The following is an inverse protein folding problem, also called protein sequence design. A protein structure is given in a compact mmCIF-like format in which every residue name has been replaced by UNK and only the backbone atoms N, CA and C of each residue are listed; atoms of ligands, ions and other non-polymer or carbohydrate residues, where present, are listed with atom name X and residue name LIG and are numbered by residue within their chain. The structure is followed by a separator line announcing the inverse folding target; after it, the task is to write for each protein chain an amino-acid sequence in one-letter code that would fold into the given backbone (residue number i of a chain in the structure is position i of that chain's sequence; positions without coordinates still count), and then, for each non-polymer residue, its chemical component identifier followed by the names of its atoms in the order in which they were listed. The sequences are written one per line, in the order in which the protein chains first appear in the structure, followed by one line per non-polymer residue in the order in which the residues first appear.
data_IF_766855196530
#
_entry.id   IF_766855196530
#
_cell.length_a   1.000
_cell.length_b   1.000
_cell.length_c   1.000
_cell.angle_alpha   90.00
_cell.angle_beta   90.00
_cell.angle_gamma   90.00
#
_symmetry.space_group_name_H-M   'P 1'
#
loop_
_entity.id
_entity.type
_entity.pdbx_description
1 polymer ?
#
# COMPACT_ATOMS: atom_id res chain seq x y z
N UNK A 1 -11.86 -40.05 -4.01
CA UNK A 1 -10.64 -39.72 -5.03
C UNK A 1 -10.46 -37.90 -4.63
N UNK A 2 -9.59 -37.54 -4.35
CA UNK A 2 -8.70 -36.68 -3.25
C UNK A 2 -8.46 -35.44 -4.56
N UNK A 3 -9.56 -34.32 -4.38
CA UNK A 3 -9.20 -33.04 -5.09
C UNK A 3 -7.35 -32.31 -4.53
N UNK A 4 -6.61 -32.79 -5.67
CA UNK A 4 -5.31 -31.90 -5.24
C UNK A 4 -5.90 -30.04 -5.41
N UNK A 5 -6.06 -29.55 -4.55
CA UNK A 5 -5.49 -27.70 -4.74
C UNK A 5 -4.64 -27.58 -5.22
N UNK A 6 -4.74 -27.47 -6.56
CA UNK A 6 -3.85 -26.53 -7.07
C UNK A 6 -3.16 -25.23 -6.42
N UNK A 7 -2.34 -25.34 -5.12
CA UNK A 7 -2.11 -23.77 -4.87
C UNK A 7 -1.61 -22.94 -5.56
N UNK A 8 -2.31 -22.26 -6.41
CA UNK A 8 -2.20 -20.97 -7.25
C UNK A 8 -0.76 -20.51 -6.79
N UNK A 9 0.18 -20.05 -7.13
CA UNK A 9 1.29 -19.66 -6.70
C UNK A 9 0.89 -18.09 -6.49
N UNK A 10 0.54 -17.70 -4.74
CA UNK A 10 0.08 -16.47 -4.81
C UNK A 10 1.50 -15.31 -4.94
N UNK A 11 1.41 -14.75 -5.98
CA UNK A 11 2.20 -13.43 -6.60
C UNK A 11 3.17 -12.93 -5.43
N UNK A 12 4.34 -13.05 -4.81
CA UNK A 12 5.12 -13.00 -3.88
C UNK A 12 4.84 -11.10 -3.63
N UNK A 13 4.41 -10.89 -2.75
CA UNK A 13 4.52 -9.37 -2.84
C UNK A 13 5.80 -8.37 -3.00
N UNK A 14 5.86 -7.20 -4.09
CA UNK A 14 6.71 -6.71 -4.09
C UNK A 14 7.57 -6.05 -2.86
N UNK A 15 9.18 -6.50 -2.86
CA UNK A 15 10.08 -5.92 -1.91
C UNK A 15 10.08 -4.61 -2.08
N UNK A 16 9.70 -3.69 -1.65
CA UNK A 16 9.51 -2.02 -1.42
C UNK A 16 10.27 -1.42 -0.47
N UNK A 17 11.28 -1.40 -0.38
CA UNK A 17 12.23 -0.82 0.53
C UNK A 17 12.89 0.46 0.15
N UNK A 18 13.06 0.69 -1.01
CA UNK A 18 13.99 2.26 -1.64
C UNK A 18 12.85 2.96 -2.98
N UNK A 19 13.23 3.91 -2.86
CA UNK A 19 12.51 4.96 -3.86
C UNK A 19 12.70 4.13 -5.05
N UNK A 20 13.65 3.57 -5.44
CA UNK A 20 13.84 2.98 -7.11
C UNK A 20 12.97 2.23 -7.34
N UNK A 21 12.29 1.47 -5.43
CA UNK A 21 11.86 -0.04 -5.75
C UNK A 21 10.15 0.66 -6.05
N UNK A 22 9.69 1.33 -5.48
CA UNK A 22 8.00 2.62 -5.76
C UNK A 22 8.37 2.81 -6.94
N UNK A 23 9.18 3.13 -7.41
CA UNK A 23 9.18 4.02 -9.08
C UNK A 23 9.03 3.12 -10.09
N UNK A 24 9.92 1.65 -10.10
CA UNK A 24 9.78 0.52 -10.83
C UNK A 24 8.27 0.02 -10.51
N UNK A 25 7.62 -0.21 -9.32
CA UNK A 25 5.73 -0.94 -9.26
C UNK A 25 5.35 0.13 -9.88
N UNK A 26 5.29 1.41 -9.69
CA UNK A 26 4.17 2.45 -9.82
C UNK A 26 4.10 2.42 -11.51
N UNK A 27 5.41 2.24 -12.10
CA UNK A 27 5.42 2.74 -13.50
C UNK A 27 5.28 1.11 -14.38
N UNK A 28 5.12 -0.41 -13.69
CA UNK A 28 4.87 -1.50 -13.91
C UNK A 28 3.26 -1.70 -13.56
N UNK A 29 2.96 -0.22 -12.87
CA UNK A 29 1.14 -0.25 -13.35
C UNK A 29 0.90 -0.58 -11.71
N UNK A 30 1.64 -0.89 -10.67
CA UNK A 30 0.80 -1.63 -8.90
C UNK A 30 1.04 -0.20 -8.73
N UNK A 31 -0.37 0.18 -8.36
CA UNK A 31 -0.63 1.54 -7.81
C UNK A 31 -1.81 1.78 -8.23
N UNK A 32 -2.59 3.01 -7.07
CA UNK A 32 -3.83 3.13 -7.63
C UNK A 32 -3.89 4.61 -8.73
N UNK A 33 -4.43 4.69 -9.23
CA UNK A 33 -4.47 6.17 -10.41
C UNK A 33 -4.03 7.46 -9.78
N UNK A 34 -3.02 7.54 -10.37
CA UNK A 34 -2.64 9.14 -10.01
C UNK A 34 -1.23 9.25 -8.72
N UNK A 35 -0.80 8.10 -8.57
CA UNK A 35 -0.14 7.34 -7.26
C UNK A 35 1.55 7.84 -7.79
N UNK A 36 1.63 7.73 -9.39
CA UNK A 36 3.03 7.90 -9.83
C UNK A 36 3.30 9.29 -9.25
N UNK A 37 2.73 10.12 -9.81
CA UNK A 37 2.44 11.56 -9.76
C UNK A 37 2.88 12.10 -8.42
N UNK A 38 1.60 11.90 -7.39
CA UNK A 38 1.62 12.27 -6.20
C UNK A 38 2.83 11.94 -5.86
N UNK A 39 3.51 10.65 -6.10
CA UNK A 39 5.00 9.96 -5.27
C UNK A 39 6.07 11.04 -5.66
N UNK A 40 6.11 11.57 -6.89
CA UNK A 40 7.36 12.04 -7.25
C UNK A 40 7.06 13.92 -6.36
N UNK A 41 5.60 14.13 -6.67
CA UNK A 41 5.48 15.53 -5.82
C UNK A 41 5.98 15.37 -4.43
N UNK A 42 5.22 14.41 -3.49
CA UNK A 42 5.13 14.05 -1.86
C UNK A 42 7.03 13.98 -1.88
N UNK A 43 7.77 13.25 -2.39
CA UNK A 43 9.21 12.84 -2.60
C UNK A 43 9.80 14.25 -2.52
N UNK A 44 9.68 14.50 -3.44
CA UNK A 44 10.51 16.12 -3.83
C UNK A 44 9.70 17.00 -2.85
N UNK A 45 8.75 17.27 -2.34
CA UNK A 45 8.45 17.67 -1.11
C UNK A 45 9.04 17.46 0.48
N UNK A 46 9.18 16.45 0.57
CA UNK A 46 9.75 15.41 1.65
C UNK A 46 11.59 15.95 1.47
N UNK A 47 11.75 16.07 0.47
CA UNK A 47 13.07 16.16 0.35
C UNK A 47 13.48 17.89 0.21
N UNK A 48 12.99 18.93 0.36
CA UNK A 48 12.92 19.99 0.23
C UNK A 48 12.82 20.57 1.72
N UNK A 49 12.17 19.94 2.74
CA UNK A 49 12.36 20.03 3.99
C UNK A 49 12.90 19.42 4.75
N UNK A 50 13.48 18.34 4.01
CA UNK A 50 14.82 17.53 4.80
C UNK A 50 15.98 18.08 4.87
N UNK A 51 16.68 17.81 6.20
CA UNK A 51 18.48 17.88 6.23
C UNK A 51 19.36 17.09 6.28
N UNK A 52 20.46 17.35 6.03
CA UNK A 52 21.47 16.03 5.84
C UNK A 52 21.40 14.98 6.75
N UNK A 53 20.41 15.88 7.93
CA UNK A 53 20.84 13.83 9.21
C UNK A 53 19.44 13.89 9.13
N UNK A 54 17.73 14.52 8.59
CA UNK A 54 16.74 14.03 8.99
C UNK A 54 16.21 13.49 7.64
N UNK A 55 15.60 12.51 7.34
CA UNK A 55 15.33 11.85 6.07
C UNK A 55 13.64 11.10 6.43
N UNK A 56 13.00 11.21 8.02
CA UNK A 56 12.24 10.85 8.65
C UNK A 56 10.64 10.71 7.43
N UNK A 57 10.73 12.28 6.92
CA UNK A 57 9.46 12.35 6.25
C UNK A 57 10.01 11.69 4.68
N UNK A 58 10.83 11.65 4.16
CA UNK A 58 11.33 10.71 3.02
C UNK A 58 10.98 9.31 3.14
N UNK A 59 11.39 8.74 4.36
CA UNK A 59 10.93 7.69 4.77
C UNK A 59 9.48 7.16 4.74
N UNK A 60 8.88 8.21 5.97
CA UNK A 60 7.28 7.96 5.34
C UNK A 60 6.15 7.87 4.01
N UNK A 61 7.38 9.05 2.94
CA UNK A 61 6.91 8.88 1.71
C UNK A 61 6.73 7.71 1.53
N UNK A 62 7.97 6.56 1.10
CA UNK A 62 8.50 5.62 1.21
C UNK A 62 7.50 4.22 1.55
N UNK A 63 6.85 4.53 2.54
CA UNK A 63 6.38 3.23 3.55
C UNK A 63 4.67 3.87 3.50
N UNK A 64 4.34 4.80 2.93
CA UNK A 64 2.94 5.32 2.81
C UNK A 64 2.85 4.51 1.41
N UNK A 65 3.68 4.66 0.56
CA UNK A 65 3.41 4.76 -1.16
C UNK A 65 3.70 2.72 -1.29
N UNK A 66 4.70 2.35 -0.01
CA UNK A 66 4.67 0.71 -0.24
C UNK A 66 3.63 0.24 0.56
N UNK A 67 3.11 0.91 1.12
CA UNK A 67 1.53 0.04 1.88
C UNK A 67 0.87 0.07 1.03
N UNK A 68 0.54 1.29 -0.02
CA UNK A 68 -0.27 1.83 -1.52
C UNK A 68 -0.32 0.69 -2.52
N UNK A 69 0.85 0.23 -2.90
CA UNK A 69 1.60 -0.71 -3.73
C UNK A 69 0.91 -2.20 -2.99
N UNK A 70 0.88 -2.43 -1.85
CA UNK A 70 0.94 -3.94 -1.50
C UNK A 70 -0.30 -4.31 -1.18
N UNK A 71 -1.21 -3.10 -0.87
CA UNK A 71 -2.92 -3.30 -1.08
C UNK A 71 -3.29 -3.28 -2.31
N UNK A 72 -2.83 -2.52 -3.11
CA UNK A 72 -3.12 -2.80 -4.56
C UNK A 72 -2.90 -4.19 -5.53
N UNK A 73 -1.31 -4.96 -4.77
CA UNK A 73 -0.84 -6.23 -5.65
C UNK A 73 -1.82 -7.21 -4.72
N UNK A 74 -2.69 -6.98 -3.48
CA UNK A 74 -3.18 -8.01 -2.57
C UNK A 74 -4.51 -8.56 -3.52
N UNK A 75 -4.57 -9.35 -3.61
CA UNK A 75 -6.20 -9.88 -3.69
C UNK A 75 -7.44 -9.96 -3.06
N UNK A 76 -6.72 -10.27 -1.81
CA UNK A 76 -7.76 -9.74 -0.62
C UNK A 76 -8.03 -8.94 0.10
N UNK A 77 -7.00 -7.77 -0.50
CA UNK A 77 -7.06 -6.78 0.29
C UNK A 77 -9.11 -5.86 -0.04
N UNK A 78 -9.40 -5.88 -0.69
CA UNK A 78 -10.95 -5.20 -0.91
C UNK A 78 -11.76 -6.37 -0.29
N UNK A 79 -12.07 -7.52 -0.38
CA UNK A 79 -12.76 -8.25 0.87
C UNK A 79 -12.22 -7.63 2.37
N UNK A 80 -10.76 -7.80 2.97
CA UNK A 80 -10.59 -7.58 4.41
C UNK A 80 -11.23 -6.34 4.49
N UNK A 81 -11.06 -4.83 3.28
CA UNK A 81 -11.52 -4.05 3.75
C UNK A 81 -12.58 -3.89 3.96
N UNK A 82 -13.50 -4.63 2.99
CA UNK A 82 -15.16 -4.49 3.53
C UNK A 82 -15.36 -4.94 4.54
N UNK A 83 -14.93 -6.14 5.50
CA UNK A 83 -14.95 -6.68 6.43
C UNK A 83 -14.66 -5.71 7.49
N UNK A 84 -13.72 -5.01 7.41
CA UNK A 84 -13.36 -3.69 8.42
C UNK A 84 -14.50 -2.79 8.56
N UNK A 85 -14.75 -2.81 7.48
CA UNK A 85 -15.93 -1.41 7.74
C UNK A 85 -17.13 -1.95 7.89
N UNK A 86 -17.63 -3.09 8.04
CA UNK A 86 -18.43 -3.83 8.54
C UNK A 86 -18.39 -3.59 10.02
N UNK A 87 -17.42 -4.11 10.53
CA UNK A 87 -17.02 -4.58 11.70
C UNK A 87 -17.41 -2.99 12.41
N UNK A 88 -16.80 -1.74 11.86
CA UNK A 88 -16.75 -0.64 12.60
C UNK A 88 -18.14 0.06 12.48
N UNK A 89 -19.16 -0.31 11.33
CA UNK A 89 -20.68 0.15 11.13
C UNK A 89 -21.32 -0.85 12.59
N UNK A 90 -21.11 -1.85 12.86
CA UNK A 90 -21.73 -2.33 13.91
C UNK A 90 -21.23 -1.85 15.24
N UNK A 91 -19.80 -1.84 15.49
CA UNK A 91 -19.38 -1.14 16.96
C UNK A 91 -19.84 0.26 17.19
N UNK A 92 -20.55 1.19 15.97
CA UNK A 92 -20.65 2.30 15.61
C UNK A 92 -22.29 1.99 16.52
N UNK A 93 -22.97 1.36 15.64
CA UNK A 93 -24.57 1.17 16.37
C UNK A 93 -24.68 0.55 17.40
N UNK A 94 -23.82 -0.34 18.15
CA UNK A 94 -23.91 -0.61 19.65
C UNK A 94 -23.40 0.33 20.48
N UNK A 95 -22.43 1.31 19.80
CA UNK A 95 -22.40 2.53 20.89
C UNK A 95 -23.18 3.55 21.23
N UNK A 96 -24.85 3.42 20.42
CA UNK A 96 -25.69 4.72 20.67
C UNK A 96 -26.94 3.68 20.62
N UNK A 97 -26.79 2.67 21.55
CA UNK A 97 -27.71 1.94 22.59
C UNK A 97 -27.22 2.28 24.07
#
# INVERSE_FOLDING_TARGET
MSAQHAETPHPSLPHLRTVADIRAALRDGRGFPGDAESFEADLARALDTSTATDFHQVADVIKIYAGSIRAFSDPEFDEALQEGLDLIAEIKKGSQE
#
